data_IF_578232905761
#
_entry.id   IF_578232905761
#
_cell.length_a   1.000
_cell.length_b   1.000
_cell.length_c   1.000
_cell.angle_alpha   90.00
_cell.angle_beta   90.00
_cell.angle_gamma   90.00
#
_symmetry.space_group_name_H-M   'P 1'
#
loop_
_entity.id
_entity.type
_entity.pdbx_description
1 polymer ?
#
# COMPACT_ATOMS: atom_id res chain seq x y z
N UNK A 1 0.60 -7.87 32.52
CA UNK A 1 0.82 -6.83 31.85
C UNK A 1 0.81 -6.79 30.16
N UNK A 2 1.41 -7.99 29.98
CA UNK A 2 1.86 -8.55 28.67
C UNK A 2 0.00 -9.06 28.23
N UNK A 3 -0.66 -9.70 28.74
CA UNK A 3 -1.79 -9.77 28.68
C UNK A 3 -2.78 -8.91 28.01
N UNK A 4 -3.06 -7.17 29.19
CA UNK A 4 -3.46 -6.69 28.80
C UNK A 4 -3.30 -5.97 27.70
N UNK A 5 -2.32 -5.67 26.97
CA UNK A 5 -1.30 -5.31 25.66
C UNK A 5 -2.05 -6.60 24.47
N UNK A 6 -2.46 -7.15 24.76
CA UNK A 6 -2.79 -8.87 23.80
C UNK A 6 -4.20 -8.37 23.74
N UNK A 7 -5.15 -8.31 25.00
CA UNK A 7 -6.08 -7.93 24.88
C UNK A 7 -6.82 -6.71 23.90
N UNK A 8 -5.93 -6.03 24.24
CA UNK A 8 -6.20 -4.57 23.45
C UNK A 8 -5.91 -4.57 22.64
N UNK A 9 -5.31 -5.38 21.47
CA UNK A 9 -5.06 -5.75 20.38
C UNK A 9 -6.17 -6.97 19.73
N UNK A 10 -6.45 -7.64 20.80
CA UNK A 10 -7.87 -8.24 19.79
C UNK A 10 -8.79 -7.69 19.93
N UNK A 11 -9.10 -6.33 21.17
CA UNK A 11 -10.28 -5.45 21.14
C UNK A 11 -10.11 -4.67 19.71
N UNK A 12 -8.89 -4.56 19.15
CA UNK A 12 -8.49 -3.63 17.87
C UNK A 12 -8.72 -4.32 16.56
N UNK A 13 -8.57 -5.91 16.56
CA UNK A 13 -8.12 -7.08 16.04
C UNK A 13 -9.16 -6.65 14.67
N UNK A 14 -9.93 -6.41 14.58
CA UNK A 14 -11.13 -6.20 12.91
C UNK A 14 -9.93 -5.72 12.06
N UNK A 15 -9.86 -4.67 12.50
CA UNK A 15 -9.16 -3.83 11.01
C UNK A 15 -8.05 -4.73 10.55
N UNK A 16 -7.78 -4.26 9.33
CA UNK A 16 -6.99 -4.73 8.25
C UNK A 16 -5.62 -4.24 8.47
N UNK A 17 -4.74 -4.76 8.85
CA UNK A 17 -3.03 -3.90 9.12
C UNK A 17 -2.31 -4.54 7.95
N UNK A 18 -1.82 -3.41 8.06
CA UNK A 18 -0.88 -2.66 6.62
C UNK A 18 1.08 -3.03 7.29
N UNK A 19 1.86 -3.68 6.69
CA UNK A 19 3.09 -3.98 6.93
C UNK A 19 3.95 -2.60 6.82
N UNK A 20 3.15 -1.46 6.26
CA UNK A 20 3.57 -0.15 5.51
C UNK A 20 2.38 1.02 5.11
N UNK A 21 2.52 2.33 5.46
CA UNK A 21 1.31 2.63 4.27
C UNK A 21 2.59 4.25 3.19
N UNK A 22 3.41 3.92 3.50
CA UNK A 22 4.39 4.99 2.59
C UNK A 22 5.24 3.94 2.72
N UNK A 23 5.67 4.04 1.36
CA UNK A 23 6.85 3.35 0.33
C UNK A 23 7.98 4.57 0.06
N UNK A 24 8.94 4.69 0.08
CA UNK A 24 9.76 5.70 -0.41
C UNK A 24 10.85 5.18 -0.89
N UNK A 25 11.21 5.44 -2.19
CA UNK A 25 11.97 4.47 -3.22
C UNK A 25 13.16 5.67 -3.08
N UNK A 26 13.14 6.81 -2.17
CA UNK A 26 14.22 7.44 -2.62
C UNK A 26 14.45 8.06 -3.53
N UNK A 27 15.84 8.04 -3.77
CA UNK A 27 16.43 8.89 -4.93
C UNK A 27 16.69 8.32 -6.10
N UNK A 28 15.80 8.39 -7.35
CA UNK A 28 15.70 7.45 -8.62
C UNK A 28 16.31 8.04 -9.80
N UNK A 29 16.51 7.81 -10.87
CA UNK A 29 16.46 8.75 -11.93
C UNK A 29 15.11 8.25 -12.87
N UNK A 30 15.13 9.35 -13.82
CA UNK A 30 14.78 9.29 -14.87
C UNK A 30 14.66 8.31 -16.29
N UNK A 31 15.91 7.69 -15.94
CA UNK A 31 16.02 6.33 -16.91
C UNK A 31 15.95 5.41 -16.09
N UNK A 32 15.75 5.16 -14.41
CA UNK A 32 15.05 3.85 -13.91
C UNK A 32 14.20 3.02 -14.76
N UNK A 33 13.37 4.13 -15.07
CA UNK A 33 12.13 3.28 -15.09
C UNK A 33 10.84 3.51 -14.63
N UNK A 34 9.78 2.56 -14.88
CA UNK A 34 8.92 2.61 -13.79
C UNK A 34 9.39 1.94 -12.55
N UNK A 35 8.78 2.11 -11.16
CA UNK A 35 9.06 1.16 -9.87
C UNK A 35 8.19 0.95 -9.24
N UNK A 36 8.08 -0.10 -8.95
CA UNK A 36 6.94 -0.71 -8.24
C UNK A 36 7.36 -1.16 -7.06
N UNK A 37 6.20 -1.15 -6.00
CA UNK A 37 6.13 -1.90 -4.28
C UNK A 37 4.90 -2.19 -4.18
N UNK A 38 5.14 -2.85 -3.31
CA UNK A 38 3.72 -3.54 -2.64
C UNK A 38 3.41 -3.77 -1.12
N UNK A 39 2.52 -3.50 -0.77
CA UNK A 39 2.13 -3.46 0.48
C UNK A 39 1.23 -4.61 0.84
N UNK A 40 1.82 -5.16 2.40
CA UNK A 40 0.87 -6.35 2.41
C UNK A 40 -0.27 -6.07 3.27
N UNK A 41 -1.58 -6.82 3.42
CA UNK A 41 -2.52 -6.58 4.58
C UNK A 41 -3.18 -7.97 5.20
N UNK A 42 -2.78 -7.53 6.52
CA UNK A 42 -2.89 -8.85 7.29
C UNK A 42 -4.90 -8.78 7.92
N UNK A 43 -4.84 -9.84 7.38
CA UNK A 43 -6.79 -10.15 8.27
C UNK A 43 -6.74 -10.20 9.30
N UNK A 44 -6.67 -9.72 10.20
CA UNK A 44 -6.74 -9.70 11.84
C UNK A 44 -7.92 -9.81 12.58
N UNK A 45 -8.98 -10.26 11.50
CA UNK A 45 -10.73 -10.17 11.97
C UNK A 45 -10.88 -11.61 11.88
N UNK A 46 -12.29 -11.74 12.38
CA UNK A 46 -12.81 -13.18 12.21
C UNK A 46 -13.83 -13.52 10.73
N UNK A 47 -13.89 -12.50 10.05
CA UNK A 47 -14.24 -12.90 9.00
C UNK A 47 -13.05 -12.74 7.53
N UNK A 48 -13.96 -13.27 6.94
CA UNK A 48 -13.13 -12.44 5.11
C UNK A 48 -12.79 -11.62 5.28
N UNK A 49 -11.90 -10.59 4.39
CA UNK A 49 -11.79 -9.46 4.19
C UNK A 49 -11.33 -9.70 2.65
N UNK A 50 -12.15 -9.06 2.33
CA UNK A 50 -12.34 -8.42 0.50
C UNK A 50 -11.90 -6.91 0.47
N UNK A 51 -10.44 -6.90 -0.81
CA UNK A 51 -10.62 -5.48 -1.18
C UNK A 51 -11.34 -5.38 -2.54
N UNK A 52 -11.94 -4.51 -2.35
CA UNK A 52 -13.05 -3.85 -3.20
C UNK A 52 -12.29 -2.97 -4.43
N UNK A 53 -11.43 -2.59 -3.98
CA UNK A 53 -11.18 -1.35 -5.27
C UNK A 53 -10.03 -0.81 -5.04
N UNK A 54 -8.78 -0.71 -5.34
CA UNK A 54 -7.89 0.37 -5.00
C UNK A 54 -7.51 1.17 -6.17
N UNK A 55 -7.88 2.54 -5.92
CA UNK A 55 -7.52 3.77 -6.95
C UNK A 55 -6.30 4.54 -6.60
N UNK A 56 -5.91 4.72 -7.91
CA UNK A 56 -4.67 5.67 -7.57
C UNK A 56 -5.45 7.59 -7.83
N UNK A 57 -4.57 8.25 -6.87
CA UNK A 57 -4.75 9.49 -7.34
C UNK A 57 -4.34 10.22 -8.96
N UNK A 58 -3.46 9.48 -9.79
CA UNK A 58 -2.57 9.69 -11.11
C UNK A 58 -2.69 8.70 -11.90
N UNK A 59 -3.24 8.64 -12.86
CA UNK A 59 -3.07 8.23 -14.16
C UNK A 59 -1.44 7.60 -14.65
N UNK A 60 -1.16 8.23 -13.78
CA UNK A 60 0.71 7.32 -13.83
C UNK A 60 1.15 6.25 -12.60
N UNK A 61 0.58 5.92 -12.35
CA UNK A 61 0.36 5.16 -11.21
C UNK A 61 -0.58 3.96 -11.27
N UNK A 62 -0.06 2.65 -11.84
CA UNK A 62 -0.66 1.30 -12.02
C UNK A 62 -1.17 0.87 -10.81
N UNK A 63 -2.36 -0.17 -10.71
CA UNK A 63 -2.47 -0.71 -9.09
C UNK A 63 -2.95 -2.04 -9.80
N UNK A 64 -2.42 -2.55 -8.56
CA UNK A 64 -3.01 -4.50 -9.10
C UNK A 64 -3.00 -5.17 -7.25
N UNK A 65 -4.21 -5.60 -7.20
CA UNK A 65 -4.56 -6.40 -5.55
C UNK A 65 -5.14 -8.21 -5.41
N UNK A 66 -4.95 -8.22 -4.50
CA UNK A 66 -5.15 -9.64 -4.02
C UNK A 66 -6.70 -9.63 -4.33
N UNK A 67 -7.52 -10.17 -5.40
CA UNK A 67 -9.17 -10.15 -6.07
C UNK A 67 -9.96 -11.44 -4.93
N UNK A 68 -9.08 -12.23 -4.36
CA UNK A 68 -9.60 -13.55 -3.66
C UNK A 68 -10.07 -13.11 -1.93
N UNK A 69 -10.72 -13.50 -1.70
CA UNK A 69 -11.23 -13.08 -0.28
C UNK A 69 -9.43 -13.72 0.53
N UNK A 70 -9.29 -12.63 1.72
CA UNK A 70 -8.68 -12.99 2.56
C UNK A 70 -9.12 -13.43 3.74
N UNK A 71 -8.43 -14.95 3.87
CA UNK A 71 -8.85 -15.59 5.15
C UNK A 71 -8.80 -14.74 6.44
N UNK A 72 -9.26 -15.17 7.64
CA UNK A 72 -8.60 -14.43 8.60
C UNK A 72 -7.41 -15.22 8.69
N UNK A 73 -6.64 -14.29 9.40
CA UNK A 73 -4.64 -14.85 9.65
C UNK A 73 -3.93 -14.71 8.09
N UNK A 74 -4.53 -14.72 7.13
CA UNK A 74 -4.18 -14.68 5.75
C UNK A 74 -3.98 -13.53 5.67
N UNK A 75 -2.67 -13.44 4.27
CA UNK A 75 -2.35 -11.86 3.67
C UNK A 75 -2.65 -11.99 2.45
N UNK A 76 -3.25 -10.43 2.10
CA UNK A 76 -3.17 -10.08 0.36
C UNK A 76 -1.96 -9.00 0.33
N UNK A 77 -2.05 -8.79 -1.19
CA UNK A 77 -1.06 -8.04 -1.96
C UNK A 77 -1.82 -6.59 -2.39
N UNK A 78 -1.20 -5.49 -2.12
CA UNK A 78 -1.28 -4.41 -2.94
C UNK A 78 -0.13 -3.99 -3.69
N UNK A 79 -0.41 -4.05 -4.90
CA UNK A 79 1.01 -3.64 -5.71
C UNK A 79 0.69 -2.26 -6.34
N UNK A 80 1.50 -1.48 -6.65
CA UNK A 80 1.79 -0.37 -7.51
C UNK A 80 3.09 0.06 -7.87
N UNK A 81 2.74 0.65 -9.01
CA UNK A 81 3.57 0.87 -10.45
C UNK A 81 3.45 2.29 -10.76
N UNK A 82 4.66 3.06 -10.29
CA UNK A 82 4.88 4.15 -10.54
C UNK A 82 5.64 4.57 -11.97
N UNK A 83 5.22 4.61 -12.64
CA UNK A 83 5.55 4.81 -14.28
C UNK A 83 6.81 5.86 -14.61
N UNK A 84 7.07 6.75 -13.88
CA UNK A 84 8.46 7.34 -13.51
C UNK A 84 8.83 7.94 -14.85
N UNK A 85 7.53 8.91 -15.51
CA UNK A 85 7.55 9.47 -16.77
C UNK A 85 6.97 10.98 -16.46
N UNK A 86 7.19 11.65 -15.85
CA UNK A 86 6.17 13.18 -14.98
C UNK A 86 7.76 13.61 -15.12
N UNK A 87 8.99 13.39 -15.28
CA UNK A 87 9.84 14.46 -15.11
C UNK A 87 10.75 14.22 -13.72
N UNK A 88 11.78 15.20 -13.57
CA UNK A 88 12.75 15.35 -12.43
C UNK A 88 12.20 15.92 -11.52
N UNK A 89 11.36 15.64 -10.39
CA UNK A 89 10.98 16.64 -9.11
C UNK A 89 10.62 15.31 -8.62
N UNK A 90 10.44 15.60 -6.75
CA UNK A 90 9.77 14.40 -5.77
C UNK A 90 8.23 14.76 -6.11
N UNK A 91 8.15 13.26 -5.76
CA UNK A 91 6.91 13.06 -5.83
C UNK A 91 6.32 11.99 -4.95
N UNK A 92 4.58 12.05 -4.43
CA UNK A 92 4.17 11.63 -3.52
C UNK A 92 2.34 10.92 -4.33
N UNK A 93 2.72 9.99 -4.39
CA UNK A 93 1.24 9.61 -5.22
C UNK A 93 0.37 8.42 -4.15
N UNK A 94 -0.58 8.84 -4.32
CA UNK A 94 -1.74 8.36 -3.39
C UNK A 94 -2.03 7.06 -4.08
N UNK A 95 -2.77 6.29 -3.24
CA UNK A 95 -3.58 4.84 -3.72
C UNK A 95 -4.48 4.68 -2.76
N UNK A 96 -5.62 4.45 -2.91
CA UNK A 96 -6.46 4.56 -1.60
C UNK A 96 -7.21 3.14 -1.81
N UNK A 97 -7.09 1.93 -0.70
CA UNK A 97 -7.85 0.95 -0.80
C UNK A 97 -8.84 1.21 -0.20
N UNK A 98 -10.17 0.63 -0.34
CA UNK A 98 -11.43 0.42 0.17
C UNK A 98 -11.59 -1.55 0.34
N UNK A 99 -12.30 -1.45 1.48
CA UNK A 99 -11.96 -2.70 1.99
C UNK A 99 -13.37 -2.87 2.86
N UNK A 100 -13.52 -4.23 2.67
CA UNK A 100 -14.73 -5.18 3.66
C UNK A 100 -14.12 -4.42 5.04
N UNK A 101 -15.47 -4.42 5.89
CA UNK A 101 -15.19 -4.31 7.42
C UNK A 101 -13.95 -2.94 8.00
N UNK A 102 -13.91 -2.15 7.07
CA UNK A 102 -13.09 -0.88 7.33
C UNK A 102 -14.09 0.57 6.50
N UNK A 103 -14.35 0.92 7.28
CA UNK A 103 -15.17 1.95 7.29
C UNK A 103 -14.74 3.44 6.49
N UNK A 104 -13.45 3.64 6.96
CA UNK A 104 -12.58 4.29 6.05
C UNK A 104 -11.81 3.66 5.13
N UNK A 105 -11.62 3.98 3.72
CA UNK A 105 -10.77 3.48 2.93
C UNK A 105 -9.15 4.35 3.59
N UNK A 106 -8.22 3.25 3.01
CA UNK A 106 -6.67 3.23 3.72
C UNK A 106 -6.04 3.94 2.35
N UNK A 107 -5.46 4.90 3.01
CA UNK A 107 -4.63 5.78 1.99
C UNK A 107 -3.18 5.75 2.05
N UNK A 108 -2.30 4.51 0.90
CA UNK A 108 -1.14 4.75 0.74
C UNK A 108 -0.59 5.26 0.03
N UNK A 109 0.65 5.67 0.67
CA UNK A 109 1.67 6.39 -0.46
C UNK A 109 3.16 5.64 -1.32
N UNK A 110 3.28 6.50 -2.34
CA UNK A 110 4.35 6.33 -3.04
C UNK A 110 5.05 6.91 -3.00
N UNK A 111 6.64 7.57 -2.66
CA UNK A 111 7.16 8.68 -2.74
C UNK A 111 8.42 8.57 -2.85
N UNK A 112 9.07 9.31 -3.41
CA UNK A 112 11.05 9.54 -4.08
C UNK A 112 11.16 10.84 -4.73
N UNK A 113 11.92 10.63 -4.82
CA UNK A 113 12.34 12.05 -5.53
C UNK A 113 13.57 11.40 -6.89
N UNK A 114 12.81 12.10 -7.96
CA UNK A 114 13.93 11.47 -9.56
C UNK A 114 14.31 13.05 -9.96
N UNK A 115 15.43 12.70 -10.68
CA UNK A 115 16.53 13.28 -11.25
C UNK A 115 16.80 12.85 -12.45
N UNK A 116 17.20 14.19 -13.27
CA UNK A 116 18.22 14.17 -14.42
C UNK A 116 19.24 13.06 -14.76
N UNK A 117 20.10 13.06 -13.42
CA UNK A 117 21.26 12.01 -13.23
C UNK A 117 20.80 10.74 -13.97
N UNK A 118 22.01 10.46 -14.67
CA UNK A 118 22.61 8.83 -14.75
C UNK A 118 22.89 8.39 -13.56
N UNK A 119 22.69 7.16 -13.28
CA UNK A 119 23.14 6.09 -12.13
C UNK A 119 24.59 5.44 -12.53
N UNK A 120 25.26 6.28 -11.51
CA UNK A 120 26.44 5.18 -12.06
C UNK A 120 26.71 3.95 -11.36
#
# INVERSE_FOLDING_TARGET
>A
MKTVLLLLALLLGGQPQFDKTVHDFGTISVKDGPQTCSFTVTNTGDDDLLIYAVVSSCGCTDVDWTRSAIKPGEKGTITATYSNNDGPYPFDKTVTAYMSHNEKPVVLHLRGTVTNKKKK
#
